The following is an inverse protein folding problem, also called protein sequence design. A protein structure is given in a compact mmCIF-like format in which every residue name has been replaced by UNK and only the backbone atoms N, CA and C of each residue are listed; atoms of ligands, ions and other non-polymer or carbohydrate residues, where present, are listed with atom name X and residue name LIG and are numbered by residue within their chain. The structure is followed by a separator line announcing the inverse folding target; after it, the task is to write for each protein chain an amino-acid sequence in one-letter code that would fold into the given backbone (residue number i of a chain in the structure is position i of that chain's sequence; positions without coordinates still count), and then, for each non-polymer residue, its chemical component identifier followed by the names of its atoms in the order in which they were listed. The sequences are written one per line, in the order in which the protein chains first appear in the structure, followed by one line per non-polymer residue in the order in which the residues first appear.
data_IF_922682408088
#
_entry.id   IF_922682408088
#
_cell.length_a   1.000
_cell.length_b   1.000
_cell.length_c   1.000
_cell.angle_alpha   90.00
_cell.angle_beta   90.00
_cell.angle_gamma   90.00
#
_symmetry.space_group_name_H-M   'P 1'
#
loop_
_entity.id
_entity.type
_entity.pdbx_description
1 polymer ?
#
# COMPACT_ATOMS: atom_id res chain seq x y z
N UNK A 1 10.43 5.06 42.96
CA UNK A 1 10.83 6.20 42.26
C UNK A 1 11.51 5.55 41.54
N UNK A 2 10.84 5.46 39.85
CA UNK A 2 11.12 5.36 38.83
C UNK A 2 10.88 6.91 37.95
N UNK A 3 12.01 7.05 38.05
CA UNK A 3 12.65 8.70 38.39
C UNK A 3 12.43 9.24 36.49
N UNK A 4 12.22 11.06 37.09
CA UNK A 4 11.70 12.07 35.77
C UNK A 4 12.45 11.42 34.28
N UNK A 5 14.07 10.68 34.29
CA UNK A 5 14.65 10.42 32.81
C UNK A 5 14.24 9.74 31.83
N UNK A 6 13.05 8.72 32.48
CA UNK A 6 12.13 8.38 31.53
C UNK A 6 11.53 8.79 30.82
N UNK A 7 10.32 9.59 31.54
CA UNK A 7 10.02 10.71 31.20
C UNK A 7 10.36 11.92 29.70
N UNK A 8 11.43 12.26 30.38
CA UNK A 8 12.58 13.15 29.25
C UNK A 8 13.17 12.40 28.18
N UNK A 9 13.46 11.46 28.04
CA UNK A 9 14.02 10.68 27.14
C UNK A 9 12.63 10.40 26.04
N UNK A 10 11.68 10.25 26.59
CA UNK A 10 10.05 9.96 25.31
C UNK A 10 10.14 11.20 24.94
N UNK A 11 9.90 12.15 26.24
CA UNK A 11 9.92 13.90 25.58
C UNK A 11 10.93 14.31 24.34
N UNK A 12 12.10 13.98 24.59
CA UNK A 12 13.16 14.47 23.55
C UNK A 12 12.48 13.58 22.56
N UNK A 13 12.43 12.31 22.55
CA UNK A 13 12.25 11.26 21.34
C UNK A 13 10.71 11.68 20.42
N UNK A 14 9.52 12.40 21.11
CA UNK A 14 8.47 13.23 20.84
C UNK A 14 9.11 14.54 20.34
N UNK A 15 10.18 15.46 21.01
CA UNK A 15 10.17 16.74 20.46
C UNK A 15 11.11 17.20 19.59
N UNK A 16 11.51 15.84 18.99
CA UNK A 16 12.10 15.95 17.43
C UNK A 16 10.63 16.01 16.18
N UNK A 17 9.32 16.01 16.65
CA UNK A 17 8.42 15.65 15.38
C UNK A 17 8.32 17.12 15.27
N UNK A 18 8.62 18.52 15.78
CA UNK A 18 8.01 19.82 15.33
C UNK A 18 8.78 19.78 13.71
N UNK A 19 8.14 18.98 12.83
CA UNK A 19 8.72 19.10 11.66
C UNK A 19 8.67 20.65 11.24
N UNK A 20 9.49 21.40 11.29
CA UNK A 20 9.37 22.74 10.52
C UNK A 20 8.64 22.35 9.33
N UNK A 21 7.78 22.89 8.84
CA UNK A 21 6.75 23.11 7.37
C UNK A 21 8.06 23.19 6.97
N UNK A 22 8.93 24.43 6.51
CA UNK A 22 9.49 25.28 5.85
C UNK A 22 11.23 23.61 5.51
N UNK A 23 11.26 23.15 6.21
CA UNK A 23 12.43 22.25 5.53
C UNK A 23 11.62 21.08 4.81
N UNK A 24 10.83 20.48 5.40
CA UNK A 24 9.78 19.31 4.24
C UNK A 24 9.43 19.94 3.16
N UNK A 25 9.03 21.70 2.72
CA UNK A 25 9.28 22.14 1.63
C UNK A 25 10.19 22.54 0.93
N UNK A 26 11.36 23.09 1.36
CA UNK A 26 12.30 22.24 0.65
C UNK A 26 13.12 21.34 0.43
N UNK A 27 12.62 20.15 1.15
CA UNK A 27 13.40 18.84 0.79
C UNK A 27 12.60 18.35 -0.26
N UNK A 28 11.26 18.66 -0.45
CA UNK A 28 10.18 18.20 -1.50
C UNK A 28 10.62 18.68 -2.92
N UNK A 29 11.09 20.27 -3.08
CA UNK A 29 11.27 21.41 -3.74
C UNK A 29 13.00 20.80 -4.32
N UNK A 30 13.66 20.78 -3.52
CA UNK A 30 14.37 19.53 -3.92
C UNK A 30 14.42 18.04 -5.04
N UNK A 31 13.58 17.19 -3.90
CA UNK A 31 13.06 16.22 -4.61
C UNK A 31 13.00 16.28 -5.96
N UNK A 32 11.67 17.19 -6.23
CA UNK A 32 11.25 17.48 -7.27
C UNK A 32 11.92 17.33 -8.52
N UNK A 33 13.20 18.51 -8.57
CA UNK A 33 14.08 18.04 -9.54
C UNK A 33 14.95 16.85 -10.08
N UNK A 34 15.15 15.99 -9.11
CA UNK A 34 15.68 14.53 -9.63
C UNK A 34 14.66 14.07 -10.39
N UNK A 35 15.49 13.38 -11.28
CA UNK A 35 15.10 12.32 -11.97
C UNK A 35 15.22 11.20 -11.83
N UNK A 36 15.31 10.27 -11.08
CA UNK A 36 16.28 8.75 -11.12
C UNK A 36 15.89 7.94 -12.29
N UNK A 37 17.44 7.48 -12.69
CA UNK A 37 17.22 6.23 -13.75
C UNK A 37 16.44 5.03 -13.33
N UNK A 38 16.24 4.27 -14.40
CA UNK A 38 15.22 3.03 -13.68
C UNK A 38 15.70 1.77 -14.42
N UNK A 39 17.06 1.71 -14.99
CA UNK A 39 17.54 0.93 -16.23
C UNK A 39 18.33 -0.05 -15.47
N UNK A 40 18.08 -0.03 -14.05
CA UNK A 40 18.73 -0.93 -13.29
C UNK A 40 17.50 -2.16 -12.53
N UNK A 41 16.43 -1.48 -12.75
CA UNK A 41 15.29 -2.13 -12.00
C UNK A 41 14.03 -2.72 -13.01
N UNK A 42 13.90 -2.13 -14.31
CA UNK A 42 13.25 -2.47 -15.64
C UNK A 42 12.12 -3.63 -16.12
N UNK A 43 13.21 -4.89 -15.93
CA UNK A 43 13.07 -6.12 -15.87
C UNK A 43 11.79 -6.03 -14.39
N UNK A 44 12.49 -5.99 -13.35
CA UNK A 44 11.28 -6.31 -12.12
C UNK A 44 9.87 -5.73 -12.18
N UNK A 45 10.07 -4.41 -12.52
CA UNK A 45 8.85 -3.46 -12.75
C UNK A 45 7.98 -4.44 -13.69
N UNK A 46 8.53 -4.90 -15.17
CA UNK A 46 7.94 -5.36 -16.02
C UNK A 46 7.39 -7.07 -15.75
N UNK A 47 7.83 -7.90 -14.79
CA UNK A 47 7.85 -8.77 -14.35
C UNK A 47 6.42 -8.85 -13.24
N UNK A 48 6.67 -7.65 -12.27
CA UNK A 48 5.16 -7.38 -11.66
C UNK A 48 4.30 -7.17 -12.09
N UNK A 49 4.50 -6.13 -13.52
CA UNK A 49 3.65 -6.06 -14.26
C UNK A 49 2.65 -7.19 -14.86
N UNK A 50 3.53 -7.96 -15.27
CA UNK A 50 3.02 -9.23 -16.22
C UNK A 50 2.51 -10.15 -15.12
N UNK A 51 2.84 -10.45 -14.09
CA UNK A 51 2.19 -10.97 -12.67
C UNK A 51 0.78 -10.45 -12.67
N UNK A 52 0.71 -9.06 -12.17
CA UNK A 52 -0.81 -8.66 -11.98
C UNK A 52 -1.57 -8.99 -12.82
N UNK A 53 -0.97 -8.34 -14.27
CA UNK A 53 -1.78 -9.09 -15.33
C UNK A 53 -2.79 -10.21 -15.60
N UNK A 54 -1.31 -11.48 -15.02
CA UNK A 54 -1.89 -12.63 -15.45
C UNK A 54 -3.16 -12.62 -14.58
N UNK A 55 -3.00 -12.22 -13.06
CA UNK A 55 -3.98 -12.50 -12.11
C UNK A 55 -5.28 -11.84 -12.09
N UNK A 56 -4.85 -11.02 -13.38
CA UNK A 56 -6.45 -9.87 -13.10
C UNK A 56 -7.43 -10.43 -14.16
N UNK A 57 -7.71 -11.22 -14.56
CA UNK A 57 -8.85 -12.10 -15.35
C UNK A 57 -9.87 -10.75 -16.33
N UNK A 58 -10.59 -10.25 -15.82
CA UNK A 58 -12.11 -9.71 -16.81
C UNK A 58 -11.32 -8.32 -16.15
N UNK A 59 -10.21 -7.92 -15.19
CA UNK A 59 -10.04 -6.34 -14.37
C UNK A 59 -8.50 -6.55 -15.70
N UNK A 60 -9.45 -5.34 -17.13
CA UNK A 60 -8.37 -4.80 -18.14
C UNK A 60 -6.79 -3.72 -17.24
N UNK A 61 -6.13 -4.66 -17.04
CA UNK A 61 -4.68 -3.96 -16.79
C UNK A 61 -4.33 -3.08 -17.89
N UNK A 62 -4.41 -1.67 -17.83
CA UNK A 62 -3.89 -1.35 -19.06
C UNK A 62 -2.49 -0.53 -18.77
N UNK A 63 -1.88 -0.18 -20.12
CA UNK A 63 -0.69 -0.34 -20.28
C UNK A 63 -0.41 1.14 -19.19
N UNK A 64 -1.09 2.51 -19.11
CA UNK A 64 -0.60 3.39 -18.13
C UNK A 64 -0.90 2.95 -16.54
N UNK A 65 -0.85 2.19 -16.37
CA UNK A 65 -0.66 0.71 -15.14
C UNK A 65 0.95 1.06 -14.97
N UNK A 66 1.51 0.33 -16.03
CA UNK A 66 3.22 0.14 -15.96
C UNK A 66 3.51 1.72 -15.86
N UNK A 67 2.87 2.31 -16.43
CA UNK A 67 3.74 3.71 -16.22
C UNK A 67 3.63 4.49 -15.11
N UNK A 68 2.58 4.22 -14.28
CA UNK A 68 2.39 4.27 -13.04
C UNK A 68 3.24 3.77 -11.87
N UNK A 69 3.77 2.57 -12.22
CA UNK A 69 4.18 1.82 -11.49
C UNK A 69 5.89 2.21 -11.36
N UNK A 70 6.40 2.47 -12.76
CA UNK A 70 7.33 2.94 -12.84
C UNK A 70 7.12 4.58 -12.31
N UNK A 71 6.66 5.48 -12.10
CA UNK A 71 6.29 6.68 -11.39
C UNK A 71 6.97 6.66 -10.31
N UNK A 72 6.10 5.76 -9.15
CA UNK A 72 5.65 5.21 -8.18
C UNK A 72 7.46 4.80 -7.54
N UNK A 73 8.19 3.83 -8.66
CA UNK A 73 10.07 3.76 -8.42
C UNK A 73 10.91 5.05 -8.45
N UNK A 74 10.41 5.74 -9.72
CA UNK A 74 11.10 6.98 -9.34
C UNK A 74 10.44 8.01 -8.47
N UNK A 75 9.74 8.24 -8.13
CA UNK A 75 9.04 8.77 -6.54
C UNK A 75 9.93 8.66 -5.40
N UNK A 76 9.58 6.95 -5.40
CA UNK A 76 10.74 6.08 -3.84
C UNK A 76 12.30 6.72 -4.03
N UNK A 77 12.64 6.67 -5.24
CA UNK A 77 14.36 7.11 -5.38
C UNK A 77 14.09 8.53 -5.42
N UNK A 78 13.56 9.52 -5.33
CA UNK A 78 13.59 10.75 -5.18
C UNK A 78 13.42 11.13 -4.24
N UNK A 79 12.42 10.43 -3.50
CA UNK A 79 12.85 10.64 -1.79
C UNK A 79 13.71 10.06 -0.92
N UNK A 80 14.43 9.23 -1.60
CA UNK A 80 16.14 8.53 -1.34
C UNK A 80 16.92 9.15 -1.30
N UNK A 81 16.85 10.91 -2.72
CA UNK A 81 17.72 11.61 -2.93
C UNK A 81 18.32 10.98 -4.12
N UNK A 82 18.30 10.05 -4.50
CA UNK A 82 19.10 9.10 -5.09
C UNK A 82 19.21 9.36 -6.78
N UNK A 83 20.02 9.41 -7.54
CA UNK A 83 20.20 8.89 -9.08
C UNK A 83 19.56 8.37 -9.85
N UNK A 84 19.44 7.04 -9.34
CA UNK A 84 19.11 5.37 -9.67
C UNK A 84 18.09 4.86 -8.61
N UNK A 85 17.32 4.15 -9.48
CA UNK A 85 16.43 3.50 -8.72
C UNK A 85 17.33 1.95 -8.47
N UNK A 86 16.42 1.52 -7.19
CA UNK A 86 17.13 0.11 -6.68
C UNK A 86 15.65 -0.43 -6.29
N UNK A 87 16.24 -1.82 -6.09
CA UNK A 87 15.15 -3.02 -5.87
C UNK A 87 14.25 -2.66 -4.79
N UNK A 88 14.89 -2.04 -3.71
CA UNK A 88 14.14 -1.20 -2.48
C UNK A 88 12.97 -0.36 -3.00
N UNK A 89 12.94 0.51 -3.57
CA UNK A 89 11.80 1.26 -4.42
C UNK A 89 11.01 0.08 -5.57
N UNK A 90 11.32 -0.31 -5.74
CA UNK A 90 10.70 -1.49 -6.50
C UNK A 90 9.42 -2.48 -5.49
N UNK A 91 10.15 -2.67 -4.70
CA UNK A 91 9.86 -3.08 -3.46
C UNK A 91 8.69 -2.64 -2.70
N UNK A 92 8.85 -1.05 -2.42
CA UNK A 92 8.11 -0.22 -2.29
C UNK A 92 6.67 0.08 -3.50
N UNK A 93 6.80 0.65 -4.39
CA UNK A 93 6.18 0.03 -5.51
C UNK A 93 5.16 -0.78 -5.10
N UNK A 94 5.65 -1.88 -5.37
CA UNK A 94 4.75 -3.39 -5.38
C UNK A 94 3.81 -3.55 -3.88
N UNK A 95 4.24 -3.04 -2.90
CA UNK A 95 3.39 -2.44 -1.72
C UNK A 95 2.03 -2.07 -1.58
N UNK A 96 2.34 -0.37 -2.48
CA UNK A 96 1.80 0.50 -3.36
C UNK A 96 0.77 0.08 -3.83
N UNK A 97 1.22 -0.76 -4.78
CA UNK A 97 0.62 -0.81 -5.99
C UNK A 97 -0.89 -2.34 -5.01
N UNK A 98 -0.11 -3.02 -4.30
CA UNK A 98 -0.66 -4.18 -3.93
C UNK A 98 -1.88 -3.77 -2.71
N UNK A 99 -1.56 -2.87 -2.32
CA UNK A 99 -2.95 -1.72 -1.30
C UNK A 99 -3.73 -1.04 -2.62
N UNK A 100 -3.61 -0.40 -3.19
CA UNK A 100 -4.56 -0.48 -4.36
C UNK A 100 -5.21 -0.91 -5.19
N UNK A 101 -4.64 -2.07 -5.34
CA UNK A 101 -5.46 -3.51 -5.87
C UNK A 101 -5.95 -4.07 -4.86
N UNK A 102 -6.14 -4.85 -3.46
CA UNK A 102 -6.76 -4.95 -2.64
C UNK A 102 -8.28 -4.72 -2.73
N UNK A 103 -9.09 -3.42 -2.55
CA UNK A 103 -10.08 -3.47 -2.98
C UNK A 103 -10.88 -4.31 -3.94
N UNK A 104 -10.40 -4.10 -4.93
CA UNK A 104 -10.83 -4.99 -6.15
C UNK A 104 -10.44 -6.69 -6.11
N UNK A 105 -10.42 -7.09 -5.11
CA UNK A 105 -10.48 -8.56 -4.60
C UNK A 105 -8.98 -9.44 -4.97
N UNK A 106 -8.32 -8.08 -5.41
CA UNK A 106 -6.78 -8.90 -6.10
C UNK A 106 -6.39 -9.12 -4.56
N UNK A 107 -5.75 -10.48 -3.86
CA UNK A 107 -4.58 -11.06 -3.21
C UNK A 107 -3.44 -11.69 -3.85
N UNK A 108 -2.53 -11.53 -3.75
CA UNK A 108 -1.03 -11.93 -4.07
C UNK A 108 -1.53 -13.64 -3.81
N UNK A 109 -2.20 -14.36 -2.81
CA UNK A 109 -2.30 -15.57 -1.86
C UNK A 109 -3.96 -16.14 -2.42
N UNK A 110 -4.72 -14.79 -3.18
CA UNK A 110 -6.24 -15.30 -3.27
C UNK A 110 -7.12 -14.94 -4.48
N UNK A 111 -7.56 -16.15 -4.84
CA UNK A 111 -8.51 -16.71 -6.50
C UNK A 111 -8.83 -15.44 -6.30
N UNK A 112 -9.15 -15.20 -7.80
CA UNK A 112 -9.53 -13.69 -8.03
C UNK A 112 -11.13 -14.16 -7.88
N UNK A 113 -11.90 -13.42 -7.28
CA UNK A 113 -13.29 -13.81 -7.49
C UNK A 113 -14.19 -12.78 -8.05
N UNK A 114 -14.38 -13.08 -9.28
CA UNK A 114 -15.22 -12.24 -10.09
C UNK A 114 -15.93 -11.20 -9.33
N UNK A 115 -16.31 -9.82 -9.62
CA UNK A 115 -17.21 -8.82 -8.96
C UNK A 115 -18.77 -9.48 -9.35
N UNK A 116 -19.30 -10.17 -10.01
CA UNK A 116 -20.29 -10.73 -10.12
C UNK A 116 -20.69 -11.74 -8.97
N UNK A 117 -19.75 -12.35 -8.70
CA UNK A 117 -19.46 -13.70 -7.55
C UNK A 117 -19.53 -12.69 -5.95
N UNK A 118 -18.46 -11.98 -6.10
CA UNK A 118 -18.09 -10.94 -4.92
C UNK A 118 -19.24 -10.26 -4.41
N UNK A 119 -20.05 -10.06 -5.08
CA UNK A 119 -22.03 -9.02 -4.36
C UNK A 119 -22.35 -10.56 -4.06
N UNK A 120 -22.68 -11.25 -4.38
CA UNK A 120 -23.02 -12.81 -4.00
C UNK A 120 -23.08 -13.07 -2.77
N UNK A 121 -21.17 -13.32 -2.63
CA UNK A 121 -20.49 -13.63 -1.37
C UNK A 121 -20.63 -13.14 -0.21
N UNK A 122 -20.75 -11.58 -0.27
CA UNK A 122 -21.02 -10.76 0.74
C UNK A 122 -22.66 -10.71 1.61
N UNK A 123 -23.38 -10.46 0.37
CA UNK A 123 -24.88 -10.93 0.70
C UNK A 123 -24.17 -12.18 1.55
N UNK A 124 -24.01 -13.30 1.25
CA UNK A 124 -24.65 -14.59 1.87
C UNK A 124 -23.65 -14.42 3.47
N UNK A 125 -22.41 -13.48 3.20
CA UNK A 125 -21.64 -13.04 4.77
C UNK A 125 -22.66 -12.47 5.53
N UNK A 126 -23.10 -11.62 4.77
CA UNK A 126 -24.12 -10.70 5.39
C UNK A 126 -24.85 -11.42 6.47
N UNK A 127 -25.59 -12.26 5.70
CA UNK A 127 -26.90 -13.11 5.75
C UNK A 127 -26.03 -13.51 7.29
N UNK A 128 -25.30 -14.75 7.11
CA UNK A 128 -24.65 -15.21 8.02
C UNK A 128 -24.35 -14.75 9.64
N UNK A 129 -24.13 -13.21 9.29
CA UNK A 129 -23.66 -12.27 10.08
C UNK A 129 -24.96 -12.37 11.11
N UNK A 130 -26.21 -11.51 9.94
CA UNK A 130 -27.44 -11.41 11.09
C UNK A 130 -27.88 -12.62 11.58
N UNK A 131 -27.72 -13.65 10.91
CA UNK A 131 -27.74 -15.05 11.32
C UNK A 131 -27.41 -15.44 12.81
N UNK A 132 -26.14 -15.06 13.06
CA UNK A 132 -25.54 -15.42 14.15
C UNK A 132 -26.68 -13.95 15.34
N UNK A 133 -26.29 -13.27 14.53
CA UNK A 133 -26.84 -12.28 15.69
C UNK A 133 -28.00 -12.41 16.40
N UNK A 134 -29.18 -12.78 15.56
CA UNK A 134 -30.50 -13.75 15.90
C UNK A 134 -30.09 -14.84 17.29
N UNK A 135 -29.47 -15.61 16.90
CA UNK A 135 -28.78 -16.79 18.00
C UNK A 135 -28.85 -16.55 19.15
N UNK A 136 -27.88 -15.54 19.29
CA UNK A 136 -26.94 -14.81 20.39
C UNK A 136 -28.14 -14.15 21.48
N UNK A 137 -29.56 -13.71 20.76
CA UNK A 137 -30.59 -13.02 20.77
C UNK A 137 -31.58 -14.35 21.57
N UNK A 138 -31.34 -15.39 21.36
CA UNK A 138 -32.09 -16.22 22.29
C UNK A 138 -31.40 -17.39 22.85
N UNK A 139 -30.39 -16.77 23.71
CA UNK A 139 -29.60 -17.24 24.67
C UNK A 139 -29.86 -16.29 25.80
N UNK A 140 -30.70 -15.71 26.07
CA UNK A 140 -30.70 -14.26 27.37
C UNK A 140 -32.52 -14.94 27.49
N UNK A 141 -33.33 -15.35 27.01
CA UNK A 141 -34.51 -15.69 27.94
C UNK A 141 -34.56 -17.20 28.10
N UNK A 142 -33.95 -17.91 29.27
CA UNK A 142 -34.32 -19.12 30.04
C UNK A 142 -33.22 -18.84 31.40
#
# INVERSE_FOLDING_TARGET
MYGTGHVDALKILRSSEEKDDEIVKKYFAYCSKLNPTISKVEEEIADFFQDVRSKSGDMSIAPRHLMAMKRLTQASAKLHLREEATLEDVMEMEKVMTEYLRPFGFSINNILVPSSLKDKLWRLIDMFKEKKIGDELFIMED
#
